data_IF_230489653288
#
_entry.id   IF_230489653288
#
_cell.length_a   1.000
_cell.length_b   1.000
_cell.length_c   1.000
_cell.angle_alpha   90.00
_cell.angle_beta   90.00
_cell.angle_gamma   90.00
#
_symmetry.space_group_name_H-M   'P 1'
#
loop_
_entity.id
_entity.type
_entity.pdbx_description
1 polymer ?
#
# COMPACT_ATOMS: atom_id res chain seq x y z
N UNK A 1 -45.94 -29.84 -13.79
CA UNK A 1 -46.84 -29.19 -13.04
C UNK A 1 -46.21 -27.58 -13.06
N UNK A 2 -47.18 -26.51 -12.97
CA UNK A 2 -46.54 -25.36 -13.18
C UNK A 2 -46.96 -24.52 -11.80
N UNK A 3 -46.14 -22.84 -11.91
CA UNK A 3 -46.86 -21.99 -11.16
C UNK A 3 -44.96 -21.13 -11.35
N UNK A 4 -45.23 -20.39 -12.59
CA UNK A 4 -45.24 -18.80 -12.98
C UNK A 4 -45.84 -17.99 -11.91
N UNK A 5 -45.23 -17.33 -11.30
CA UNK A 5 -45.68 -16.21 -10.21
C UNK A 5 -45.82 -14.74 -11.47
N UNK A 6 -46.94 -14.93 -11.78
CA UNK A 6 -47.30 -12.80 -11.98
C UNK A 6 -47.47 -12.13 -11.28
N UNK A 7 -46.87 -11.33 -11.47
CA UNK A 7 -47.16 -9.93 -10.51
C UNK A 7 -47.75 -9.05 -11.22
N UNK A 8 -48.77 -8.17 -11.49
CA UNK A 8 -49.25 -7.14 -12.39
C UNK A 8 -48.96 -6.20 -12.14
N UNK A 9 -49.32 -5.31 -13.24
CA UNK A 9 -49.02 -3.78 -13.44
C UNK A 9 -50.23 -2.97 -12.67
N UNK A 10 -50.07 -2.03 -12.05
CA UNK A 10 -51.18 -1.04 -11.92
C UNK A 10 -50.58 0.38 -12.43
N UNK A 11 -51.43 0.41 -13.37
CA UNK A 11 -51.48 1.73 -14.32
C UNK A 11 -52.38 2.85 -13.39
N UNK A 12 -51.87 3.85 -12.77
CA UNK A 12 -52.52 4.74 -12.11
C UNK A 12 -52.40 5.53 -13.58
N UNK A 13 -53.80 6.20 -14.26
CA UNK A 13 -54.28 7.02 -14.99
C UNK A 13 -54.02 8.45 -13.50
N UNK A 14 -53.37 9.26 -14.04
CA UNK A 14 -53.49 10.74 -13.08
C UNK A 14 -52.79 11.94 -14.14
N UNK A 15 -53.34 12.44 -14.54
CA UNK A 15 -53.01 13.66 -15.43
C UNK A 15 -52.27 14.78 -14.37
N UNK A 16 -50.92 14.68 -14.17
CA UNK A 16 -50.15 15.51 -13.85
C UNK A 16 -49.48 15.81 -14.53
N UNK A 17 -49.01 17.09 -15.14
CA UNK A 17 -48.30 17.88 -16.48
C UNK A 17 -47.32 18.40 -15.47
N UNK A 18 -46.55 17.41 -15.18
CA UNK A 18 -44.80 18.02 -14.80
C UNK A 18 -43.88 17.46 -15.76
N UNK A 19 -43.82 18.68 -16.51
CA UNK A 19 -42.68 19.20 -17.25
C UNK A 19 -41.07 19.26 -16.56
N UNK A 20 -40.06 18.34 -16.59
CA UNK A 20 -39.06 18.76 -16.31
C UNK A 20 -38.72 17.88 -14.46
N UNK A 21 -38.58 16.97 -13.85
CA UNK A 21 -38.24 16.69 -13.49
C UNK A 21 -37.57 15.37 -12.89
N UNK A 22 -37.40 13.94 -13.87
CA UNK A 22 -36.92 13.16 -14.03
C UNK A 22 -35.13 13.09 -14.56
N UNK A 23 -35.05 13.93 -15.50
CA UNK A 23 -33.73 14.10 -15.68
C UNK A 23 -32.69 14.54 -14.67
N UNK A 24 -32.68 15.83 -13.88
CA UNK A 24 -31.85 16.08 -12.97
C UNK A 24 -32.53 15.16 -11.95
N UNK A 25 -33.15 14.01 -11.53
CA UNK A 25 -33.44 13.15 -10.05
C UNK A 25 -31.76 12.10 -10.88
N UNK A 26 -31.75 11.78 -12.06
CA UNK A 26 -31.03 10.77 -12.84
C UNK A 26 -29.90 10.67 -12.27
N UNK A 27 -29.51 12.24 -12.99
CA UNK A 27 -28.34 13.31 -13.36
C UNK A 27 -27.76 12.95 -11.64
N UNK A 28 -28.68 13.70 -10.28
CA UNK A 28 -27.81 13.61 -9.44
C UNK A 28 -27.85 12.34 -8.52
N UNK A 29 -28.86 11.22 -8.91
CA UNK A 29 -28.06 9.78 -9.04
C UNK A 29 -27.22 9.11 -8.96
N UNK A 30 -26.57 9.61 -10.42
CA UNK A 30 -25.28 9.69 -10.98
C UNK A 30 -24.45 10.36 -10.79
N UNK A 31 -24.60 11.38 -9.79
CA UNK A 31 -23.43 12.35 -9.44
C UNK A 31 -23.22 11.66 -8.05
N UNK A 32 -24.01 11.15 -7.39
CA UNK A 32 -24.14 10.74 -6.04
C UNK A 32 -23.27 9.28 -6.14
N UNK A 33 -23.95 8.07 -7.17
CA UNK A 33 -23.26 7.01 -7.36
C UNK A 33 -21.91 7.09 -7.70
N UNK A 34 -21.39 7.78 -8.48
CA UNK A 34 -19.94 8.65 -8.84
C UNK A 34 -19.40 9.00 -7.59
N UNK A 35 -19.73 9.61 -6.76
CA UNK A 35 -19.24 10.22 -5.21
C UNK A 35 -19.02 9.01 -4.50
N UNK A 36 -19.67 8.47 -4.29
CA UNK A 36 -19.82 7.23 -3.28
C UNK A 36 -18.52 6.11 -3.77
N UNK A 37 -18.10 5.83 -5.43
CA UNK A 37 -17.60 5.12 -6.00
C UNK A 37 -16.36 5.47 -5.55
N UNK A 38 -16.33 6.91 -5.88
CA UNK A 38 -14.60 7.74 -6.04
C UNK A 38 -13.75 7.65 -4.06
N UNK A 39 -14.65 7.55 -3.22
CA UNK A 39 -14.77 7.49 -2.09
C UNK A 39 -14.13 6.28 -1.40
N UNK A 40 -15.17 5.18 -1.78
CA UNK A 40 -14.53 3.83 -1.67
C UNK A 40 -12.91 3.69 -2.16
N UNK A 41 -12.93 3.96 -3.43
CA UNK A 41 -11.68 3.59 -4.24
C UNK A 41 -10.78 4.63 -3.57
N UNK A 42 -11.04 5.73 -2.87
CA UNK A 42 -9.83 6.12 -1.92
C UNK A 42 -9.71 5.84 -1.23
N UNK A 43 -10.30 5.67 -0.13
CA UNK A 43 -10.69 4.29 1.51
C UNK A 43 -9.51 3.41 1.11
N UNK A 44 -10.00 2.29 0.20
CA UNK A 44 -9.13 1.22 -0.32
C UNK A 44 -7.48 1.52 -0.75
N UNK A 45 -7.44 2.60 -1.39
CA UNK A 45 -5.96 3.35 -1.72
C UNK A 45 -4.82 3.97 -0.14
N UNK A 46 -5.95 4.27 0.51
CA UNK A 46 -5.69 4.79 1.82
C UNK A 46 -4.63 3.92 2.37
N UNK A 47 -3.12 4.30 2.88
CA UNK A 47 -2.37 3.44 3.34
C UNK A 47 -2.63 4.04 4.55
N UNK A 48 -2.66 2.85 5.83
CA UNK A 48 -3.22 2.78 7.03
C UNK A 48 -1.92 2.66 8.21
N UNK A 49 -1.35 2.94 9.19
CA UNK A 49 -0.42 2.34 9.97
C UNK A 49 -0.96 1.16 10.95
N UNK A 50 0.26 0.09 10.80
CA UNK A 50 0.14 -1.30 10.83
C UNK A 50 0.72 -1.39 12.68
N UNK A 51 2.28 -1.08 12.42
CA UNK A 51 3.04 -1.26 13.83
C UNK A 51 4.30 -0.21 13.15
N UNK A 52 5.43 0.12 14.86
CA UNK A 52 6.70 0.10 14.42
C UNK A 52 7.48 -0.87 14.98
N UNK A 53 8.25 -1.02 14.28
CA UNK A 53 10.06 -1.94 14.79
C UNK A 53 10.61 -1.10 15.05
N UNK A 54 11.70 -1.24 16.45
CA UNK A 54 12.74 -0.46 16.63
C UNK A 54 14.09 -1.43 17.25
N UNK A 55 15.07 -0.94 17.14
CA UNK A 55 16.02 -1.92 17.68
C UNK A 55 16.18 -2.50 18.88
N UNK A 56 16.58 -3.84 19.55
CA UNK A 56 16.87 -4.91 18.31
C UNK A 56 16.09 -5.78 17.01
N UNK A 57 16.28 -5.16 15.53
CA UNK A 57 15.26 -5.86 14.93
C UNK A 57 15.34 -7.40 15.01
N UNK A 58 14.90 -7.94 14.98
CA UNK A 58 14.40 -9.82 15.44
C UNK A 58 13.72 -9.93 13.75
N UNK A 59 13.91 -9.71 12.66
CA UNK A 59 13.62 -10.63 11.76
C UNK A 59 14.25 -10.69 11.02
N UNK A 60 13.27 -12.61 10.68
CA UNK A 60 14.11 -13.68 10.50
C UNK A 60 15.14 -13.68 9.08
N UNK A 61 16.59 -14.11 8.98
CA UNK A 61 17.23 -14.04 8.20
C UNK A 61 17.02 -14.90 7.07
N UNK A 62 17.47 -14.41 5.91
CA UNK A 62 17.39 -15.63 4.99
C UNK A 62 18.43 -16.93 4.36
N UNK A 63 17.63 -18.03 4.53
CA UNK A 63 18.46 -19.29 4.52
C UNK A 63 19.53 -19.69 2.90
N UNK A 64 18.53 -18.71 2.00
CA UNK A 64 19.14 -19.11 0.74
C UNK A 64 20.04 -17.75 0.09
N UNK A 65 20.92 -17.97 -0.51
CA UNK A 65 21.64 -16.38 -1.01
C UNK A 65 20.67 -15.74 -1.95
N UNK A 66 20.04 -16.33 -2.41
CA UNK A 66 19.43 -15.61 -4.08
C UNK A 66 18.32 -14.86 -2.72
N UNK A 67 18.29 -14.67 -1.87
CA UNK A 67 16.91 -14.29 -1.14
C UNK A 67 17.61 -13.41 0.02
N UNK A 68 18.79 -13.36 0.13
CA UNK A 68 19.94 -12.11 0.94
C UNK A 68 19.69 -10.63 0.21
N UNK A 69 19.72 -9.73 0.49
CA UNK A 69 19.55 -8.73 -0.09
C UNK A 69 21.27 -8.32 -0.38
N UNK A 70 21.41 -7.39 -1.46
CA UNK A 70 23.05 -7.16 -2.10
C UNK A 70 23.69 -6.50 -0.74
N UNK A 71 24.93 -6.64 -0.66
CA UNK A 71 26.05 -6.29 0.06
C UNK A 71 25.21 -4.53 0.08
N UNK A 72 25.59 -3.71 1.13
CA UNK A 72 25.48 -2.45 1.45
C UNK A 72 26.01 -2.08 2.31
N UNK A 73 26.45 -0.58 3.07
CA UNK A 73 27.02 0.21 3.73
C UNK A 73 25.82 0.81 4.72
N UNK A 74 24.34 0.30 4.55
CA UNK A 74 23.50 0.87 5.15
C UNK A 74 22.69 -0.13 6.40
N UNK A 75 22.44 0.70 7.65
CA UNK A 75 21.83 -0.30 8.27
C UNK A 75 20.19 0.51 8.71
N UNK A 76 19.70 -0.49 8.91
CA UNK A 76 18.03 -0.02 9.57
C UNK A 76 18.13 0.23 11.33
N UNK A 77 17.76 1.41 11.31
CA UNK A 77 17.58 1.98 12.57
C UNK A 77 16.03 1.85 13.37
N UNK A 78 15.02 1.89 12.59
CA UNK A 78 13.70 1.16 12.76
C UNK A 78 12.79 1.76 11.76
N UNK A 79 11.49 1.38 11.79
CA UNK A 79 10.92 1.92 10.59
C UNK A 79 9.09 1.38 10.95
N UNK A 80 8.05 2.66 10.42
CA UNK A 80 6.78 2.48 10.32
C UNK A 80 6.16 1.36 9.27
N UNK A 81 5.76 0.19 9.34
CA UNK A 81 4.85 -0.63 8.21
C UNK A 81 3.41 0.29 8.59
N UNK A 82 3.31 0.16 6.85
CA UNK A 82 1.72 0.79 6.77
C UNK A 82 1.08 -0.01 5.22
N UNK A 83 0.04 -0.34 5.65
CA UNK A 83 -1.20 -1.23 4.41
C UNK A 83 -2.19 -0.21 4.25
N UNK A 84 -2.63 -0.52 2.90
CA UNK A 84 -4.09 -0.10 2.45
C UNK A 84 -5.09 -1.43 2.48
N UNK A 85 -5.99 -1.35 2.11
CA UNK A 85 -7.42 -2.01 2.26
C UNK A 85 -7.69 -2.49 0.92
N UNK A 86 -7.04 -2.23 -0.22
CA UNK A 86 -6.63 -2.97 -1.34
C UNK A 86 -5.18 -3.64 -1.40
N UNK A 87 -4.29 -3.84 -0.35
CA UNK A 87 -3.21 -4.48 0.26
C UNK A 87 -2.23 -3.93 -0.33
N UNK A 88 -2.29 -2.78 -0.80
CA UNK A 88 -0.51 -1.87 -0.97
C UNK A 88 0.05 -2.05 0.11
N UNK A 89 1.72 -2.10 0.41
CA UNK A 89 2.31 -2.38 1.19
C UNK A 89 3.24 -1.05 1.00
N UNK A 90 3.51 -0.53 2.33
CA UNK A 90 4.72 0.61 2.19
C UNK A 90 5.26 0.55 3.49
N UNK A 91 6.58 1.02 3.97
CA UNK A 91 7.36 0.59 5.08
C UNK A 91 8.32 1.80 4.89
N UNK A 92 8.22 2.99 5.95
CA UNK A 92 8.67 3.97 6.32
C UNK A 92 10.03 3.64 7.37
N UNK A 93 11.65 3.42 6.71
CA UNK A 93 12.36 3.44 7.33
C UNK A 93 13.45 4.45 7.56
N UNK A 94 14.20 4.75 8.53
CA UNK A 94 15.03 5.36 9.34
C UNK A 94 16.18 4.52 8.92
N UNK A 95 17.14 4.70 8.17
CA UNK A 95 18.18 4.30 7.61
C UNK A 95 19.54 5.13 7.89
N UNK A 96 20.89 4.60 8.53
CA UNK A 96 22.42 4.82 8.03
C UNK A 96 22.72 4.53 7.56
N UNK A 97 23.63 5.51 6.75
CA UNK A 97 24.50 5.33 6.00
C UNK A 97 26.07 5.34 6.38
N UNK A 98 26.94 4.30 6.62
CA UNK A 98 28.25 3.93 7.03
C UNK A 98 29.42 4.30 6.35
N UNK A 99 29.11 4.30 4.69
CA UNK A 99 30.15 4.40 3.71
C UNK A 99 30.87 5.90 3.80
N UNK A 100 32.17 5.79 3.53
CA UNK A 100 32.69 6.69 3.45
C UNK A 100 32.67 7.92 2.38
N UNK A 101 31.49 7.69 1.89
CA UNK A 101 30.80 8.76 0.65
C UNK A 101 29.48 9.23 1.01
N UNK A 102 29.16 10.05 -0.52
CA UNK A 102 27.34 9.80 -0.70
C UNK A 102 27.50 9.42 -1.48
N UNK A 103 26.15 8.32 -0.87
CA UNK A 103 25.40 7.15 -1.61
C UNK A 103 24.09 7.30 -1.65
N UNK A 104 23.15 6.44 -2.92
CA UNK A 104 21.58 6.31 -2.52
C UNK A 104 21.66 4.85 -2.19
N UNK A 105 20.22 4.33 -1.99
CA UNK A 105 20.25 3.34 -1.35
C UNK A 105 19.14 2.95 -2.61
N UNK A 106 19.38 1.57 -2.60
CA UNK A 106 19.13 0.77 -4.31
C UNK A 106 17.93 -0.23 -3.77
N UNK A 107 16.92 -0.47 -4.13
CA UNK A 107 16.05 -1.65 -3.48
C UNK A 107 16.70 -3.11 -3.39
N UNK A 108 17.38 -3.31 -4.09
CA UNK A 108 18.10 -4.73 -3.76
C UNK A 108 19.07 -4.71 -2.70
N UNK A 109 19.11 -3.47 -2.44
CA UNK A 109 20.00 -3.57 -1.10
C UNK A 109 18.97 -3.98 0.38
N UNK A 110 17.74 -3.77 0.34
CA UNK A 110 17.00 -3.85 1.21
C UNK A 110 15.94 -4.75 1.14
N UNK A 111 15.37 -5.77 1.75
CA UNK A 111 14.69 -6.73 1.78
C UNK A 111 13.51 -6.84 3.00
N UNK A 112 12.47 -6.64 2.34
CA UNK A 112 11.28 -6.97 3.47
C UNK A 112 11.04 -8.49 3.66
N UNK A 113 10.88 -8.81 4.95
CA UNK A 113 10.25 -10.58 5.17
C UNK A 113 8.80 -10.24 5.05
N UNK A 114 8.34 -10.94 4.27
CA UNK A 114 6.87 -11.55 4.47
C UNK A 114 6.44 -12.75 4.95
N UNK A 115 5.16 -12.90 5.36
CA UNK A 115 5.16 -13.99 6.25
C UNK A 115 4.83 -15.38 5.21
N UNK A 116 5.18 -16.63 5.65
CA UNK A 116 5.25 -17.79 4.13
C UNK A 116 6.74 -17.54 3.91
N UNK A 117 7.61 -16.87 4.60
CA UNK A 117 9.36 -17.33 4.15
C UNK A 117 9.92 -16.16 2.73
N UNK A 118 8.72 -15.10 2.52
CA UNK A 118 9.12 -14.79 1.35
C UNK A 118 10.05 -13.50 1.49
N UNK A 119 11.15 -13.29 0.73
CA UNK A 119 12.07 -12.06 0.54
C UNK A 119 11.67 -11.02 -0.28
N UNK A 120 11.35 -10.00 -0.36
CA UNK A 120 10.60 -9.08 -1.56
C UNK A 120 11.84 -7.80 -1.26
N UNK A 121 12.72 -7.43 -2.29
CA UNK A 121 12.81 -5.84 -2.73
C UNK A 121 11.61 -4.94 -2.69
N UNK A 122 11.77 -3.99 -2.45
CA UNK A 122 11.03 -2.65 -2.80
C UNK A 122 10.70 -2.67 -4.17
N UNK A 123 9.46 -2.12 -4.88
CA UNK A 123 9.66 -1.85 -5.76
C UNK A 123 10.33 -0.43 -6.64
N UNK A 124 10.35 0.68 -5.69
CA UNK A 124 10.28 2.20 -5.54
C UNK A 124 11.20 2.24 -4.02
N UNK A 125 12.00 3.55 -4.41
CA UNK A 125 12.37 3.91 -3.09
C UNK A 125 12.06 5.12 -2.94
N UNK A 126 11.32 6.44 -2.55
CA UNK A 126 11.22 7.44 -2.41
C UNK A 126 12.32 8.00 -1.38
N UNK A 127 13.48 8.48 -1.48
CA UNK A 127 14.46 9.24 -0.80
C UNK A 127 14.74 10.50 -1.35
N UNK A 128 14.83 11.10 -0.71
CA UNK A 128 15.07 12.89 -0.90
C UNK A 128 16.71 13.30 -0.76
N UNK A 129 17.53 13.52 -2.10
CA UNK A 129 19.04 13.41 -2.41
C UNK A 129 19.56 12.07 -2.03
N UNK A 130 20.95 12.22 -2.06
CA UNK A 130 21.72 10.87 -1.34
C UNK A 130 22.02 11.11 -0.39
N UNK A 131 22.44 9.95 0.55
CA UNK A 131 23.19 10.07 2.27
C UNK A 131 24.17 10.44 1.89
N UNK A 132 24.70 11.65 2.37
CA UNK A 132 26.10 11.68 2.54
C UNK A 132 26.61 10.60 3.56
N UNK A 133 28.19 10.90 4.55
CA UNK A 133 28.77 10.08 5.30
C UNK A 133 28.04 10.38 6.51
N UNK A 134 28.12 9.00 7.21
CA UNK A 134 27.53 9.00 8.35
C UNK A 134 25.65 9.62 8.46
N UNK A 135 25.42 9.91 7.57
CA UNK A 135 24.06 10.18 7.94
C UNK A 135 22.70 9.61 7.80
N UNK A 136 21.88 9.76 8.62
CA UNK A 136 20.62 9.07 9.10
C UNK A 136 19.31 9.63 8.50
N UNK A 137 18.41 9.19 7.53
CA UNK A 137 17.61 9.59 6.84
C UNK A 137 16.28 8.86 7.43
N UNK A 138 14.86 8.90 7.15
CA UNK A 138 13.96 8.30 6.88
C UNK A 138 13.47 8.57 4.83
N UNK A 139 13.15 7.20 4.78
CA UNK A 139 13.07 6.99 3.72
C UNK A 139 11.76 6.08 3.09
N UNK A 140 11.02 6.27 2.58
CA UNK A 140 9.88 5.32 1.97
C UNK A 140 10.11 4.32 0.95
N UNK A 141 9.28 2.86 1.38
CA UNK A 141 9.96 1.86 0.62
C UNK A 141 8.80 1.53 0.02
N UNK A 142 8.11 1.66 -1.11
CA UNK A 142 6.94 0.60 -1.91
C UNK A 142 6.99 -0.86 -2.17
N UNK A 143 6.21 -1.77 -1.62
CA UNK A 143 6.42 -3.15 -1.85
C UNK A 143 5.65 -3.45 -3.00
N UNK A 144 4.14 -2.56 -3.40
CA UNK A 144 3.30 -2.69 -4.40
C UNK A 144 2.22 -3.59 -3.80
N UNK A 145 1.28 -4.37 -4.33
CA UNK A 145 -0.22 -4.92 -3.87
C UNK A 145 0.50 -6.49 -3.35
N UNK A 146 0.18 -6.50 -2.19
CA UNK A 146 0.51 -7.94 -1.39
C UNK A 146 -0.67 -8.34 -0.33
N UNK A 147 -1.11 -9.67 -0.49
CA UNK A 147 -1.93 -9.71 0.72
C UNK A 147 -1.66 -10.54 1.85
N UNK A 148 0.13 -10.71 2.01
CA UNK A 148 0.71 -11.20 2.93
C UNK A 148 1.24 -9.27 3.93
N UNK A 149 1.31 -9.53 5.27
CA UNK A 149 1.77 -8.12 5.73
C UNK A 149 3.61 -8.18 5.98
N UNK A 150 3.93 -7.55 5.55
CA UNK A 150 5.47 -6.83 5.90
C UNK A 150 5.50 -7.38 7.62
N UNK A 151 6.37 -8.17 8.05
CA UNK A 151 7.25 -8.73 9.08
C UNK A 151 8.35 -7.88 9.53
N UNK A 152 9.09 -7.84 8.38
CA UNK A 152 10.21 -7.00 8.89
C UNK A 152 11.19 -7.00 7.64
N UNK A 153 12.29 -5.60 8.31
CA UNK A 153 13.41 -5.65 6.91
C UNK A 153 14.58 -5.96 7.56
N UNK A 154 15.55 -6.35 6.26
CA UNK A 154 16.72 -6.96 6.38
C UNK A 154 17.93 -5.82 5.26
N UNK A 155 18.92 -5.87 5.92
CA UNK A 155 19.80 -5.06 4.84
C UNK A 155 21.17 -6.05 5.34
N UNK A 156 22.34 -6.13 4.19
CA UNK A 156 23.30 -6.55 4.50
C UNK A 156 24.49 -6.09 4.44
N UNK A 157 24.94 -5.60 5.62
CA UNK A 157 26.34 -4.38 5.69
C UNK A 157 27.07 -5.90 5.44
N UNK A 158 28.41 -4.65 4.99
CA UNK A 158 29.85 -5.04 4.48
C UNK A 158 30.84 -6.09 5.38
#
# INVERSE_FOLDING_TARGET
MSAKKWLIAVVLMGSVSVHAEVADNIEDIKNTIDGIQDSISQSQDTMQFVRSVTSPLKTPQPKHTKDRPAHSYFTIESYNIYSSAAGKRMVQAVITNHSGSGVRLKPEQIKAYFGGQRFISPLSIEQDGTFAQGETKSVTLHFGTNNASVIGLITRSY
#
